data_IF_326902490947
#
_entry.id   IF_326902490947
#
_cell.length_a   1.000
_cell.length_b   1.000
_cell.length_c   1.000
_cell.angle_alpha   90.00
_cell.angle_beta   90.00
_cell.angle_gamma   90.00
#
_symmetry.space_group_name_H-M   'P 1'
#
loop_
_entity.id
_entity.type
_entity.pdbx_description
1 polymer ?
#
# COMPACT_ATOMS: atom_id res chain seq x y z
N UNK A 1 -46.41 22.56 -40.87
CA UNK A 1 -46.61 22.59 -40.01
C UNK A 1 -46.53 20.82 -39.50
N UNK A 2 -45.77 19.95 -39.55
CA UNK A 2 -45.87 18.64 -39.63
C UNK A 2 -45.24 18.23 -37.73
N UNK A 3 -46.09 17.86 -37.15
CA UNK A 3 -46.19 17.39 -36.14
C UNK A 3 -45.26 15.53 -36.13
N UNK A 4 -43.98 15.69 -35.41
CA UNK A 4 -43.31 14.14 -35.20
C UNK A 4 -44.43 12.71 -34.46
N UNK A 5 -44.36 11.37 -35.33
CA UNK A 5 -45.14 10.61 -34.60
C UNK A 5 -44.35 10.48 -33.16
N UNK A 6 -45.61 10.46 -32.21
CA UNK A 6 -45.54 9.65 -30.75
C UNK A 6 -44.42 7.87 -31.04
N UNK A 7 -43.12 8.46 -30.50
CA UNK A 7 -42.02 7.31 -30.17
C UNK A 7 -42.84 6.59 -29.01
N UNK A 8 -43.75 5.63 -29.74
CA UNK A 8 -44.44 4.53 -29.02
C UNK A 8 -43.06 3.99 -27.62
N UNK A 9 -43.19 4.22 -26.47
CA UNK A 9 -41.87 3.12 -26.32
C UNK A 9 -42.54 2.07 -25.48
N UNK A 10 -42.08 1.20 -25.99
CA UNK A 10 -42.62 -0.33 -25.62
C UNK A 10 -41.87 -0.56 -24.45
N UNK A 11 -42.64 -0.85 -23.42
CA UNK A 11 -42.09 -1.26 -22.15
C UNK A 11 -41.90 -2.45 -22.46
N UNK A 12 -40.50 -2.32 -21.75
CA UNK A 12 -39.84 -3.86 -22.16
C UNK A 12 -39.80 -4.18 -20.79
N UNK A 13 -41.43 -4.95 -20.52
CA UNK A 13 -41.72 -5.87 -19.03
C UNK A 13 -40.41 -7.38 -19.41
N UNK A 14 -39.19 -7.37 -19.39
CA UNK A 14 -38.47 -8.36 -18.92
C UNK A 14 -38.32 -8.77 -17.41
N UNK A 15 -39.12 -9.82 -17.27
CA UNK A 15 -38.24 -9.99 -15.60
C UNK A 15 -36.78 -10.25 -15.57
N UNK A 16 -36.49 -9.51 -14.56
CA UNK A 16 -35.23 -8.93 -14.29
C UNK A 16 -33.97 -10.45 -14.09
N UNK A 17 -33.21 -10.67 -14.83
CA UNK A 17 -32.75 -11.85 -15.24
C UNK A 17 -31.64 -11.77 -13.88
N UNK A 18 -31.67 -12.69 -12.95
CA UNK A 18 -30.40 -13.14 -12.00
C UNK A 18 -29.20 -12.97 -12.77
N UNK A 19 -28.20 -12.13 -12.52
CA UNK A 19 -26.61 -11.84 -12.96
C UNK A 19 -26.40 -12.74 -11.82
N UNK A 20 -24.74 -13.39 -11.88
CA UNK A 20 -24.02 -13.73 -11.09
C UNK A 20 -24.04 -13.02 -10.28
N UNK A 21 -23.77 -13.55 -8.91
CA UNK A 21 -23.50 -12.81 -7.68
C UNK A 21 -22.32 -12.65 -7.35
N UNK A 22 -21.34 -13.64 -7.65
CA UNK A 22 -19.82 -14.01 -7.24
C UNK A 22 -19.14 -14.18 -8.32
N UNK A 23 -18.08 -14.08 -8.60
CA UNK A 23 -16.88 -14.96 -9.60
C UNK A 23 -15.20 -14.29 -9.23
N UNK A 24 -14.72 -15.75 -8.77
CA UNK A 24 -13.14 -15.57 -8.67
C UNK A 24 -12.38 -16.25 -10.05
N UNK A 25 -13.49 -16.26 -10.87
CA UNK A 25 -12.62 -16.52 -12.46
C UNK A 25 -12.14 -15.40 -12.77
N UNK A 26 -10.82 -15.25 -13.18
CA UNK A 26 -10.34 -14.44 -13.71
C UNK A 26 -9.26 -13.31 -12.58
N UNK A 27 -9.17 -13.91 -10.91
CA UNK A 27 -8.58 -13.14 -10.37
C UNK A 27 -7.33 -13.53 -10.21
N UNK A 28 -7.01 -14.71 -10.48
CA UNK A 28 -5.61 -15.25 -10.55
C UNK A 28 -4.77 -14.72 -11.98
N UNK A 29 -4.83 -14.96 -12.93
CA UNK A 29 -4.93 -14.09 -14.34
C UNK A 29 -4.26 -12.71 -14.23
N UNK A 30 -5.38 -12.36 -13.38
CA UNK A 30 -5.06 -10.51 -13.29
C UNK A 30 -3.75 -10.22 -11.95
N UNK A 31 -4.11 -11.01 -10.96
CA UNK A 31 -2.85 -10.87 -10.39
C UNK A 31 -1.33 -11.38 -10.38
N UNK A 32 -1.47 -12.28 -11.83
CA UNK A 32 -0.15 -12.54 -12.25
C UNK A 32 0.51 -11.65 -13.75
N UNK A 33 -0.68 -11.05 -14.02
CA UNK A 33 -0.78 -9.86 -15.66
C UNK A 33 0.97 -9.00 -15.33
N UNK A 34 0.95 -8.28 -13.91
CA UNK A 34 1.51 -7.70 -13.35
C UNK A 34 2.50 -8.70 -12.65
N UNK A 35 2.88 -9.51 -12.18
CA UNK A 35 3.11 -10.56 -11.11
C UNK A 35 3.39 -9.61 -9.80
N UNK A 36 3.33 -11.02 -8.94
CA UNK A 36 2.77 -10.30 -7.16
C UNK A 36 4.07 -10.15 -6.95
N UNK A 37 3.93 -8.88 -6.52
CA UNK A 37 5.87 -8.33 -6.28
C UNK A 37 5.72 -8.78 -4.83
N UNK A 38 6.66 -9.18 -4.28
CA UNK A 38 7.20 -9.38 -2.89
C UNK A 38 7.11 -7.49 -2.36
N UNK A 39 7.47 -7.85 -1.25
CA UNK A 39 8.08 -6.28 -0.11
C UNK A 39 9.50 -6.19 -0.41
N UNK A 40 9.91 -5.14 -0.60
CA UNK A 40 11.28 -4.68 -1.28
C UNK A 40 11.94 -4.91 0.39
N UNK A 41 13.07 -5.72 0.45
CA UNK A 41 14.00 -5.93 1.79
C UNK A 41 14.63 -4.74 1.97
N UNK A 42 14.79 -3.54 2.51
CA UNK A 42 15.63 -2.14 2.93
C UNK A 42 16.52 -2.65 3.88
N UNK A 43 17.90 -2.65 4.21
CA UNK A 43 19.02 -2.41 5.08
C UNK A 43 18.61 -2.14 6.26
N UNK A 44 17.51 -1.42 6.61
CA UNK A 44 16.85 -0.92 8.14
C UNK A 44 15.35 -0.82 7.79
N UNK A 45 14.29 -1.58 8.65
CA UNK A 45 13.14 -1.54 8.65
C UNK A 45 12.57 0.27 9.12
N UNK A 46 11.28 -0.01 9.22
CA UNK A 46 10.77 1.04 10.36
C UNK A 46 10.45 0.79 11.39
N UNK A 47 10.65 1.59 12.52
CA UNK A 47 10.74 1.26 13.83
C UNK A 47 9.53 1.34 14.78
N UNK A 48 8.22 2.14 13.81
CA UNK A 48 7.07 2.39 14.12
C UNK A 48 6.27 1.22 14.77
N UNK A 49 5.97 0.88 16.30
CA UNK A 49 4.97 0.04 16.82
C UNK A 49 6.22 -0.59 17.75
N UNK A 50 7.34 -0.18 17.89
CA UNK A 50 8.57 -0.66 18.45
C UNK A 50 8.00 -0.65 20.16
N UNK A 51 8.15 -1.03 20.93
CA UNK A 51 8.72 -0.53 22.52
C UNK A 51 9.13 1.14 22.49
N UNK A 52 8.36 2.02 23.22
CA UNK A 52 8.31 3.45 23.46
C UNK A 52 9.67 3.36 24.41
N UNK A 53 9.73 2.75 25.54
CA UNK A 53 11.44 2.72 26.16
C UNK A 53 12.28 2.53 25.96
N UNK A 54 12.58 1.14 24.56
CA UNK A 54 13.49 1.40 23.82
C UNK A 54 14.12 1.98 22.96
N UNK A 55 13.28 3.07 22.36
CA UNK A 55 12.84 3.81 21.26
C UNK A 55 13.51 4.92 21.80
N UNK A 56 13.41 5.70 23.08
CA UNK A 56 13.86 6.65 23.69
C UNK A 56 15.02 6.13 24.13
N UNK A 57 15.58 4.97 24.43
CA UNK A 57 16.97 4.98 25.18
C UNK A 57 17.75 4.44 23.78
N UNK A 58 17.54 4.14 23.10
CA UNK A 58 18.05 3.98 21.39
C UNK A 58 18.24 5.56 21.21
N UNK A 59 17.66 6.64 21.03
CA UNK A 59 17.83 7.92 21.03
C UNK A 59 19.37 8.44 21.78
N UNK A 60 18.98 8.34 23.01
CA UNK A 60 20.18 9.25 23.79
C UNK A 60 21.54 7.85 24.06
N UNK A 61 21.29 6.53 23.59
CA UNK A 61 22.36 6.43 23.48
C UNK A 61 22.99 6.61 21.90
N UNK A 62 22.28 6.91 21.08
CA UNK A 62 22.43 6.88 19.71
C UNK A 62 23.48 8.80 19.35
N UNK A 63 22.58 9.73 20.56
CA UNK A 63 23.04 11.17 20.63
C UNK A 63 24.75 11.05 21.08
N UNK A 64 25.34 10.16 22.30
CA UNK A 64 25.96 10.23 23.10
C UNK A 64 27.18 9.42 22.46
N UNK A 65 26.95 8.46 21.64
CA UNK A 65 27.67 7.55 20.97
C UNK A 65 28.19 8.29 19.59
N UNK A 66 27.89 9.39 19.32
CA UNK A 66 28.21 10.18 17.99
C UNK A 66 29.25 11.53 18.81
N UNK A 67 29.08 11.50 19.51
CA UNK A 67 30.02 12.77 20.44
C UNK A 67 31.24 11.91 19.98
N UNK A 68 31.46 10.67 21.30
CA UNK A 68 32.28 9.83 21.81
C UNK A 68 33.29 9.21 20.71
N UNK A 69 32.73 8.52 19.47
CA UNK A 69 32.87 8.56 18.10
C UNK A 69 33.71 9.64 17.66
N UNK A 70 33.59 10.91 17.69
CA UNK A 70 34.36 12.53 17.22
C UNK A 70 35.64 12.39 18.02
N UNK A 71 35.44 12.29 20.02
CA UNK A 71 36.38 12.29 20.33
C UNK A 71 37.70 11.14 20.02
N UNK A 72 37.07 10.14 19.84
CA UNK A 72 38.14 9.10 19.31
C UNK A 72 38.60 8.85 18.43
N UNK A 73 38.28 10.10 17.13
CA UNK A 73 38.68 9.89 16.08
C UNK A 73 39.77 10.53 15.90
N UNK A 74 39.74 11.73 16.86
CA UNK A 74 40.82 12.98 17.14
C UNK A 74 42.10 12.39 17.94
N UNK A 75 41.82 11.19 18.91
CA UNK A 75 42.61 10.57 20.09
C UNK A 75 43.25 9.45 18.92
N UNK A 76 43.14 9.27 17.73
CA UNK A 76 43.57 8.24 17.26
C UNK A 76 44.69 8.83 15.83
N UNK A 77 44.26 10.03 16.11
CA UNK A 77 45.24 10.58 14.64
C UNK A 77 46.28 11.73 14.74
N UNK A 78 46.38 11.78 16.44
CA UNK A 78 47.68 11.63 17.07
C UNK A 78 48.85 11.02 17.37
#
# INVERSE_FOLDING_TARGET
>A
MRLPPQFFIRSIAGKMAKSKNHTAHNQSYKNHKNGIKKVKKHKYASRKGMDPKFLRNQRYAKKHNRSGAADEVESAEE
#
